data_IF_167681018694
#
_entry.id   IF_167681018694
#
_cell.length_a   1.000
_cell.length_b   1.000
_cell.length_c   1.000
_cell.angle_alpha   90.00
_cell.angle_beta   90.00
_cell.angle_gamma   90.00
#
_symmetry.space_group_name_H-M   'P 1'
#
loop_
_entity.id
_entity.type
_entity.pdbx_description
1 polymer ?
#
# COMPACT_ATOMS: atom_id res chain seq x y z
N UNK A 1 47.16 -19.69 -32.39
CA UNK A 1 46.94 -18.27 -31.16
C UNK A 1 45.89 -17.82 -31.71
N UNK A 2 44.68 -18.39 -30.96
CA UNK A 2 43.91 -17.58 -29.73
C UNK A 2 43.28 -16.32 -30.33
N UNK A 3 42.33 -16.35 -30.67
CA UNK A 3 41.25 -16.27 -29.90
C UNK A 3 40.87 -15.01 -28.87
N UNK A 4 40.02 -14.01 -29.14
CA UNK A 4 39.22 -13.80 -27.98
C UNK A 4 38.05 -12.44 -28.88
N UNK A 5 37.07 -13.07 -29.67
CA UNK A 5 35.52 -12.58 -30.05
C UNK A 5 34.61 -12.53 -28.48
N UNK A 6 35.11 -11.59 -27.62
CA UNK A 6 34.36 -11.87 -26.22
C UNK A 6 33.19 -10.30 -26.26
N UNK A 7 32.75 -9.98 -27.66
CA UNK A 7 31.63 -8.95 -27.95
C UNK A 7 29.90 -9.46 -26.86
N UNK A 8 30.24 -9.12 -25.72
CA UNK A 8 28.77 -8.97 -25.39
C UNK A 8 27.39 -10.03 -24.87
N UNK A 9 27.98 -10.74 -24.04
CA UNK A 9 26.77 -12.25 -23.89
C UNK A 9 26.47 -11.79 -22.49
N UNK A 10 26.13 -10.36 -21.68
CA UNK A 10 25.39 -9.72 -20.65
C UNK A 10 24.62 -8.83 -20.86
N UNK A 11 23.15 -9.19 -21.37
CA UNK A 11 22.16 -8.67 -22.17
C UNK A 11 21.21 -9.94 -21.17
N UNK A 12 20.61 -9.52 -19.88
CA UNK A 12 19.55 -10.04 -19.03
C UNK A 12 18.33 -10.60 -20.08
N UNK A 13 18.26 -11.58 -20.19
CA UNK A 13 16.87 -12.46 -21.23
C UNK A 13 15.47 -11.11 -20.58
N UNK A 14 15.69 -10.69 -21.27
CA UNK A 14 14.49 -9.47 -20.82
C UNK A 14 13.50 -10.49 -21.17
N UNK A 15 12.21 -11.10 -20.44
CA UNK A 15 11.15 -11.73 -20.96
C UNK A 15 10.34 -10.58 -22.29
N UNK A 16 9.93 -11.55 -23.06
CA UNK A 16 9.65 -10.40 -23.98
C UNK A 16 8.31 -10.08 -23.92
N UNK A 17 8.68 -8.64 -23.00
CA UNK A 17 7.25 -7.35 -23.38
C UNK A 17 6.85 -7.77 -24.81
N UNK A 18 5.39 -8.38 -25.30
CA UNK A 18 4.70 -8.25 -25.84
C UNK A 18 4.11 -6.74 -25.99
N UNK A 19 5.04 -5.84 -26.70
CA UNK A 19 4.81 -4.18 -26.94
C UNK A 19 3.89 -4.39 -27.86
N UNK A 20 2.38 -4.78 -27.13
CA UNK A 20 1.06 -4.40 -27.84
C UNK A 20 1.06 -2.77 -28.70
N UNK A 21 1.74 -2.57 -29.80
CA UNK A 21 1.09 -1.40 -30.16
C UNK A 21 -0.20 -0.78 -29.92
N UNK A 22 0.10 0.73 -29.58
CA UNK A 22 -1.06 1.43 -29.27
C UNK A 22 -2.09 1.87 -30.39
N UNK A 23 -2.91 0.83 -30.54
CA UNK A 23 -3.39 1.17 -32.11
C UNK A 23 -4.83 2.10 -31.56
N UNK A 24 -4.28 2.90 -32.05
CA UNK A 24 -5.10 4.36 -32.54
C UNK A 24 -6.74 4.32 -31.43
N UNK A 25 -6.34 3.91 -30.68
CA UNK A 25 -7.66 3.65 -29.04
C UNK A 25 -8.27 4.98 -28.36
N UNK A 26 -8.01 5.93 -29.10
CA UNK A 26 -7.93 7.21 -28.52
C UNK A 26 -9.01 8.15 -28.40
N UNK A 27 -9.97 8.15 -29.75
CA UNK A 27 -10.73 8.42 -30.37
C UNK A 27 -12.31 7.88 -29.67
N UNK A 28 -11.79 6.46 -30.33
CA UNK A 28 -13.08 5.40 -29.88
C UNK A 28 -13.09 5.41 -28.15
N UNK A 29 -12.07 5.53 -27.27
CA UNK A 29 -12.33 5.42 -26.32
C UNK A 29 -13.05 6.76 -25.47
N UNK A 30 -12.30 7.77 -26.49
CA UNK A 30 -12.94 8.88 -25.34
C UNK A 30 -14.73 9.06 -25.90
N UNK A 31 -15.02 8.22 -26.97
CA UNK A 31 -16.17 8.40 -27.73
C UNK A 31 -17.38 7.77 -26.19
N UNK A 32 -16.94 6.17 -25.89
CA UNK A 32 -17.11 5.46 -24.66
C UNK A 32 -16.94 5.50 -23.64
N UNK A 33 -16.14 6.09 -23.06
CA UNK A 33 -16.61 6.99 -21.85
C UNK A 33 -17.46 8.45 -21.57
N UNK A 34 -17.44 9.26 -22.98
CA UNK A 34 -18.74 9.97 -22.80
C UNK A 34 -20.07 9.43 -22.91
N UNK A 35 -20.08 8.23 -23.33
CA UNK A 35 -20.98 7.38 -24.08
C UNK A 35 -21.38 7.12 -22.27
N UNK A 36 -20.58 6.41 -21.79
CA UNK A 36 -20.49 5.99 -20.10
C UNK A 36 -20.92 6.78 -19.01
N UNK A 37 -20.62 8.55 -19.24
CA UNK A 37 -20.86 8.96 -18.00
C UNK A 37 -22.17 9.99 -18.95
N UNK A 38 -22.60 9.92 -19.89
CA UNK A 38 -24.10 10.53 -20.96
C UNK A 38 -25.43 9.28 -19.91
N UNK A 39 -24.72 7.87 -20.26
CA UNK A 39 -25.92 6.90 -19.44
C UNK A 39 -25.60 6.48 -18.02
N UNK A 40 -24.97 7.40 -17.23
CA UNK A 40 -25.35 7.07 -15.96
C UNK A 40 -25.61 8.34 -14.99
N UNK A 41 -26.29 9.22 -16.03
CA UNK A 41 -26.44 10.68 -15.45
C UNK A 41 -27.93 10.77 -15.74
N UNK A 42 -28.72 11.12 -14.22
CA UNK A 42 -30.48 11.69 -14.42
C UNK A 42 -30.41 12.68 -15.73
N UNK A 43 -29.62 13.39 -16.12
CA UNK A 43 -29.93 14.37 -17.23
C UNK A 43 -30.26 13.82 -18.51
N UNK A 44 -29.38 12.41 -18.80
CA UNK A 44 -29.58 12.05 -20.28
C UNK A 44 -31.24 11.52 -20.33
N UNK A 45 -31.76 11.08 -19.29
CA UNK A 45 -33.22 10.51 -19.45
C UNK A 45 -33.85 11.97 -19.37
N UNK A 46 -33.69 13.05 -18.68
CA UNK A 46 -34.27 13.61 -18.85
C UNK A 46 -34.22 14.64 -20.14
N UNK A 47 -33.25 14.76 -21.00
CA UNK A 47 -33.29 15.53 -22.55
C UNK A 47 -33.76 14.00 -22.90
N UNK A 48 -33.83 13.05 -22.83
CA UNK A 48 -34.35 12.18 -23.76
C UNK A 48 -36.34 11.85 -23.71
N UNK A 49 -36.88 12.32 -22.57
CA UNK A 49 -38.16 12.85 -22.23
C UNK A 49 -38.39 13.65 -22.29
N UNK A 50 -37.83 14.65 -22.43
CA UNK A 50 -38.16 16.55 -23.03
C UNK A 50 -37.94 16.12 -24.75
N UNK A 51 -37.29 15.41 -24.99
CA UNK A 51 -36.94 15.63 -26.94
C UNK A 51 -38.38 14.06 -27.04
N UNK A 52 -39.03 13.32 -26.49
CA UNK A 52 -40.35 12.45 -26.32
C UNK A 52 -41.73 13.38 -26.45
N UNK A 53 -41.90 14.42 -25.44
CA UNK A 53 -42.25 15.45 -25.19
C UNK A 53 -42.49 16.53 -26.43
N UNK A 54 -41.24 17.01 -26.81
CA UNK A 54 -41.67 18.33 -27.99
C UNK A 54 -41.62 17.75 -29.30
N UNK A 55 -41.49 16.36 -29.26
CA UNK A 55 -41.27 15.27 -30.92
C UNK A 55 -43.21 15.04 -30.92
N UNK A 56 -43.66 14.97 -29.15
CA UNK A 56 -45.36 14.70 -29.29
C UNK A 56 -45.92 16.03 -29.46
N UNK A 57 -45.72 16.68 -29.04
CA UNK A 57 -46.52 18.45 -29.27
C UNK A 57 -46.47 19.21 -30.84
N UNK A 58 -45.01 18.74 -30.93
CA UNK A 58 -44.51 18.91 -32.73
C UNK A 58 -46.02 18.66 -33.48
N UNK A 59 -45.51 16.71 -33.75
CA UNK A 59 -46.46 16.26 -34.42
C UNK A 59 -48.46 16.87 -33.98
N UNK A 60 -48.68 16.95 -32.67
CA UNK A 60 -49.87 17.55 -32.47
C UNK A 60 -50.45 18.90 -33.27
N UNK A 61 -49.75 19.68 -33.29
CA UNK A 61 -49.47 20.94 -33.86
C UNK A 61 -49.45 20.89 -35.11
N UNK A 62 -48.57 20.08 -35.76
CA UNK A 62 -48.43 19.99 -37.33
C UNK A 62 -49.65 19.36 -38.30
N UNK A 63 -50.41 18.62 -37.07
CA UNK A 63 -51.63 17.99 -37.85
C UNK A 63 -52.90 19.04 -37.78
N UNK A 64 -53.19 19.63 -36.22
CA UNK A 64 -54.13 21.47 -36.26
C UNK A 64 -53.71 22.05 -37.55
N UNK A 65 -52.81 22.01 -37.47
CA UNK A 65 -52.32 23.36 -38.64
C UNK A 65 -52.64 23.24 -40.42
N UNK A 66 -52.42 21.63 -40.72
CA UNK A 66 -52.58 21.28 -41.71
C UNK A 66 -51.14 21.53 -42.74
N UNK A 67 -50.06 21.02 -42.04
CA UNK A 67 -48.98 21.23 -42.51
C UNK A 67 -48.33 20.05 -42.81
N UNK A 68 -47.41 19.90 -43.72
CA UNK A 68 -46.09 18.41 -43.91
C UNK A 68 -46.66 16.88 -42.86
N UNK A 69 -47.33 16.12 -43.32
CA UNK A 69 -47.82 14.94 -42.09
C UNK A 69 -46.52 14.25 -42.38
N UNK A 70 -45.63 14.69 -41.66
CA UNK A 70 -44.83 12.75 -41.12
C UNK A 70 -44.68 11.89 -40.25
N UNK A 71 -45.40 12.32 -39.44
CA UNK A 71 -45.86 11.65 -38.27
C UNK A 71 -47.59 11.62 -37.88
N UNK A 72 -48.80 10.73 -37.82
CA UNK A 72 -49.93 11.06 -37.42
C UNK A 72 -50.14 10.82 -35.66
N UNK A 73 -50.74 11.52 -35.17
CA UNK A 73 -51.13 11.28 -33.75
C UNK A 73 -52.16 10.13 -33.67
N UNK A 74 -53.03 9.90 -34.42
CA UNK A 74 -53.60 9.04 -34.53
C UNK A 74 -53.31 7.60 -35.32
N UNK A 75 -52.30 7.33 -35.68
CA UNK A 75 -51.46 6.36 -35.79
C UNK A 75 -50.58 5.94 -34.52
N UNK A 76 -50.56 6.66 -33.67
CA UNK A 76 -49.73 6.43 -31.69
C UNK A 76 -48.47 6.89 -32.65
N UNK A 77 -48.14 7.87 -33.19
CA UNK A 77 -46.42 8.47 -33.59
C UNK A 77 -45.79 7.14 -33.97
N UNK A 78 -46.05 6.31 -35.04
CA UNK A 78 -45.47 5.05 -35.85
C UNK A 78 -43.43 5.59 -36.11
N UNK A 79 -43.70 7.29 -36.15
CA UNK A 79 -42.33 7.05 -36.70
C UNK A 79 -41.41 7.31 -35.47
N UNK A 80 -42.06 7.78 -34.20
CA UNK A 80 -41.13 8.03 -33.05
C UNK A 80 -40.86 6.76 -32.59
N UNK A 81 -41.48 5.67 -32.85
CA UNK A 81 -41.92 4.22 -32.35
C UNK A 81 -40.54 3.32 -32.90
N UNK A 82 -40.63 3.43 -34.05
CA UNK A 82 -39.58 3.25 -35.30
C UNK A 82 -38.21 3.60 -34.99
N UNK A 83 -38.13 4.89 -34.81
CA UNK A 83 -36.77 5.53 -34.02
C UNK A 83 -36.34 5.07 -32.79
N UNK A 84 -36.93 4.74 -31.69
CA UNK A 84 -37.19 4.73 -30.36
C UNK A 84 -36.65 3.03 -30.67
N UNK A 85 -37.01 1.92 -31.05
CA UNK A 85 -36.62 0.98 -31.48
C UNK A 85 -35.82 0.47 -31.86
N UNK A 86 -35.50 1.42 -33.02
CA UNK A 86 -33.76 1.45 -33.85
C UNK A 86 -32.45 1.84 -32.33
N UNK A 87 -33.21 2.56 -31.76
CA UNK A 87 -32.15 3.47 -30.71
C UNK A 87 -31.74 2.16 -29.79
N UNK A 88 -32.92 1.78 -29.31
CA UNK A 88 -32.71 0.75 -28.82
C UNK A 88 -31.83 -0.80 -29.15
N UNK A 89 -31.52 -1.43 -30.62
CA UNK A 89 -31.06 -2.02 -31.35
C UNK A 89 -29.84 -2.13 -31.25
N UNK A 90 -29.10 -0.65 -31.37
CA UNK A 90 -28.15 -0.12 -32.35
C UNK A 90 -27.79 0.23 -30.71
N UNK A 91 -28.59 0.50 -29.51
CA UNK A 91 -27.58 0.52 -28.48
C UNK A 91 -26.64 -0.73 -27.30
N UNK A 92 -27.47 -2.22 -28.07
CA UNK A 92 -26.85 -2.97 -27.61
C UNK A 92 -25.56 -3.54 -28.10
N UNK A 93 -25.08 -2.98 -29.07
CA UNK A 93 -24.26 -4.07 -29.87
C UNK A 93 -22.64 -2.61 -29.41
N UNK A 94 -23.30 -1.53 -29.06
CA UNK A 94 -21.96 -0.27 -28.26
C UNK A 94 -21.65 -0.89 -27.04
N UNK A 95 -22.95 -1.28 -26.40
CA UNK A 95 -22.89 -1.71 -25.05
C UNK A 95 -21.95 -2.62 -25.02
N UNK A 96 -21.95 -3.55 -26.14
CA UNK A 96 -21.15 -4.91 -26.07
C UNK A 96 -19.99 -4.72 -26.11
N UNK A 97 -19.67 -3.31 -26.60
CA UNK A 97 -18.00 -3.19 -27.05
C UNK A 97 -17.58 -1.99 -26.21
N UNK A 98 -18.56 -1.67 -25.22
CA UNK A 98 -18.17 -0.74 -24.32
C UNK A 98 -17.83 -1.99 -22.78
N UNK A 99 -18.19 -3.25 -22.97
CA UNK A 99 -18.21 -4.14 -22.28
C UNK A 99 -16.78 -4.67 -22.21
N UNK A 100 -16.59 -5.09 -23.31
CA UNK A 100 -15.19 -5.63 -23.69
C UNK A 100 -13.79 -4.94 -23.44
N UNK A 101 -14.11 -3.99 -23.43
CA UNK A 101 -13.15 -2.76 -22.71
C UNK A 101 -13.14 -2.61 -21.74
N UNK A 102 -14.20 -2.60 -21.14
CA UNK A 102 -14.21 -2.57 -19.35
C UNK A 102 -13.53 -3.91 -18.54
N UNK A 103 -13.61 -5.13 -19.50
CA UNK A 103 -13.54 -6.30 -19.13
C UNK A 103 -11.78 -6.36 -19.25
N UNK A 104 -11.07 -5.92 -20.50
CA UNK A 104 -9.78 -5.80 -20.45
C UNK A 104 -9.19 -4.56 -19.84
N UNK A 105 -9.16 -4.17 -18.84
CA UNK A 105 -9.18 -2.93 -18.19
C UNK A 105 -9.27 -3.71 -17.08
N UNK A 106 -10.42 -4.23 -16.24
CA UNK A 106 -10.33 -5.26 -15.16
C UNK A 106 -9.37 -6.18 -15.09
N UNK A 107 -8.94 -7.00 -16.33
CA UNK A 107 -8.32 -7.89 -16.47
C UNK A 107 -7.04 -7.38 -15.90
N UNK A 108 -6.49 -6.41 -16.49
CA UNK A 108 -5.02 -5.67 -16.21
C UNK A 108 -4.82 -5.51 -15.10
N UNK A 109 -5.96 -4.58 -14.15
CA UNK A 109 -6.32 -4.50 -12.75
C UNK A 109 -5.85 -5.58 -11.43
N UNK A 110 -6.61 -6.54 -12.58
CA UNK A 110 -6.99 -7.96 -11.60
C UNK A 110 -5.14 -8.05 -11.79
N UNK A 111 -4.40 -8.62 -12.96
CA UNK A 111 -3.03 -8.86 -12.89
C UNK A 111 -2.21 -8.06 -12.06
N UNK A 112 -1.92 -6.27 -12.47
CA UNK A 112 -1.62 -5.80 -11.49
C UNK A 112 -1.37 -6.13 -9.75
N UNK A 113 -3.01 -6.16 -9.41
CA UNK A 113 -2.78 -6.34 -7.83
C UNK A 113 -2.08 -7.42 -7.68
N UNK A 114 -2.16 -8.58 -8.50
CA UNK A 114 -2.11 -9.86 -8.03
C UNK A 114 -0.44 -9.82 -8.05
N UNK A 115 0.28 -9.06 -8.93
CA UNK A 115 1.77 -8.89 -8.70
C UNK A 115 2.40 -7.96 -7.72
N UNK A 116 1.16 -6.80 -7.46
CA UNK A 116 1.75 -5.99 -6.25
C UNK A 116 1.49 -7.17 -5.69
N UNK A 117 0.33 -7.83 -4.60
CA UNK A 117 0.28 -8.99 -3.92
C UNK A 117 2.14 -9.63 -3.38
N UNK A 118 1.90 -9.91 -3.94
CA UNK A 118 3.40 -11.06 -4.15
C UNK A 118 4.59 -10.32 -3.80
N UNK A 119 5.27 -8.79 -4.58
CA UNK A 119 5.72 -7.95 -4.07
C UNK A 119 5.37 -7.84 -2.16
N UNK A 120 4.50 -7.75 -2.20
CA UNK A 120 4.02 -7.29 -0.64
C UNK A 120 4.49 -8.12 0.01
N UNK A 121 3.88 -9.46 -0.07
CA UNK A 121 4.38 -10.57 0.32
C UNK A 121 5.76 -11.10 0.70
N UNK A 122 6.98 -10.73 -0.41
CA UNK A 122 8.00 -11.04 -0.52
C UNK A 122 8.61 -9.55 0.55
N UNK A 123 8.26 -8.79 0.42
CA UNK A 123 8.56 -7.41 0.93
C UNK A 123 8.30 -7.87 3.13
N UNK A 124 7.07 -8.43 2.98
CA UNK A 124 6.66 -8.65 4.37
C UNK A 124 7.93 -9.80 4.98
N UNK A 125 7.72 -10.75 4.05
CA UNK A 125 9.27 -11.99 4.69
C UNK A 125 10.33 -12.02 4.73
N UNK A 126 11.05 -10.36 4.04
CA UNK A 126 11.80 -9.53 3.75
C UNK A 126 12.20 -9.73 5.26
N UNK A 127 10.96 -7.91 5.30
CA UNK A 127 11.28 -7.21 6.75
C UNK A 127 11.26 -8.80 8.06
N UNK A 128 9.89 -9.49 7.92
CA UNK A 128 10.07 -10.63 9.23
C UNK A 128 11.65 -11.03 9.57
N UNK A 129 12.19 -11.64 8.40
CA UNK A 129 13.60 -12.41 8.63
C UNK A 129 14.63 -11.15 9.29
N UNK A 130 14.44 -9.83 8.51
CA UNK A 130 15.75 -8.49 9.23
C UNK A 130 15.04 -8.34 10.91
N UNK A 131 13.62 -8.61 11.25
CA UNK A 131 13.22 -8.35 12.20
C UNK A 131 13.84 -9.22 12.95
N UNK A 132 13.96 -10.42 12.89
CA UNK A 132 14.60 -11.84 13.89
C UNK A 132 15.75 -11.64 13.92
N UNK A 133 17.13 -11.21 12.75
CA UNK A 133 18.28 -10.77 12.41
C UNK A 133 18.63 -10.03 13.63
N UNK A 134 17.86 -8.94 13.61
CA UNK A 134 17.86 -7.79 14.77
C UNK A 134 17.76 -8.07 16.05
N UNK A 135 16.47 -8.62 16.17
CA UNK A 135 16.20 -9.00 17.77
C UNK A 135 17.72 -10.36 18.31
N UNK A 136 17.81 -10.91 17.62
CA UNK A 136 18.71 -11.98 17.81
C UNK A 136 20.47 -11.13 18.13
N UNK A 137 20.86 -10.29 17.29
CA UNK A 137 21.99 -8.97 17.72
C UNK A 137 21.68 -8.36 19.23
N UNK A 138 20.18 -8.02 19.22
CA UNK A 138 19.73 -7.06 20.29
C UNK A 138 19.96 -7.76 21.74
N UNK A 139 19.92 -9.44 21.51
CA UNK A 139 19.64 -10.36 22.58
C UNK A 139 20.91 -10.53 23.06
N UNK A 140 22.16 -11.05 22.05
CA UNK A 140 23.65 -11.00 21.68
C UNK A 140 23.72 -9.90 22.84
N UNK A 141 23.52 -8.74 22.68
CA UNK A 141 24.91 -7.92 23.46
C UNK A 141 24.05 -7.33 24.72
N UNK A 142 22.48 -7.96 25.33
CA UNK A 142 21.89 -7.55 26.33
C UNK A 142 22.42 -9.04 26.73
N UNK A 143 22.80 -10.30 26.79
CA UNK A 143 23.61 -11.54 27.19
C UNK A 143 24.80 -10.63 28.02
N UNK A 144 25.85 -10.71 27.37
CA UNK A 144 27.52 -9.76 27.28
C UNK A 144 27.12 -8.41 28.28
N UNK A 145 26.25 -7.37 28.06
CA UNK A 145 26.12 -6.58 29.10
C UNK A 145 25.80 -7.22 30.65
N UNK A 146 24.69 -7.98 30.63
CA UNK A 146 24.53 -9.07 32.08
C UNK A 146 25.56 -9.68 32.72
N UNK A 147 26.94 -10.54 31.58
CA UNK A 147 28.30 -10.82 31.71
C UNK A 147 29.28 -10.28 32.84
N UNK A 148 29.13 -9.02 32.05
CA UNK A 148 29.82 -7.90 32.31
C UNK A 148 29.51 -7.61 33.61
N UNK A 149 28.65 -7.27 34.13
CA UNK A 149 27.65 -6.50 35.22
C UNK A 149 27.78 -7.51 36.42
N UNK A 150 27.65 -8.32 35.86
CA UNK A 150 27.91 -9.70 37.12
C UNK A 150 29.63 -10.01 37.38
N UNK A 151 30.18 -9.95 36.29
CA UNK A 151 31.74 -9.94 36.60
C UNK A 151 32.56 -8.76 37.49
N UNK A 152 31.88 -7.80 36.73
CA UNK A 152 32.37 -6.10 37.54
C UNK A 152 31.95 -6.47 39.14
N UNK A 153 30.36 -6.93 39.42
CA UNK A 153 29.68 -7.40 40.40
C UNK A 153 30.81 -8.41 41.61
N UNK A 154 30.87 -9.32 41.13
CA UNK A 154 31.92 -10.81 42.06
C UNK A 154 33.37 -9.85 41.68
N UNK A 155 33.83 -9.51 41.12
CA UNK A 155 35.04 -8.55 41.50
C UNK A 155 35.33 -7.96 42.48
N UNK A 156 34.45 -6.72 42.56
CA UNK A 156 34.09 -5.60 43.59
C UNK A 156 33.83 -6.53 44.80
N UNK A 157 33.15 -7.51 45.11
CA UNK A 157 33.14 -8.41 46.17
C UNK A 157 34.16 -9.20 46.66
N UNK A 158 35.31 -9.45 46.01
CA UNK A 158 36.49 -10.14 46.06
C UNK A 158 37.31 -8.39 46.29
N UNK A 159 37.12 -7.63 46.19
CA UNK A 159 37.91 -6.50 46.20
C UNK A 159 37.78 -6.60 47.81
N UNK A 160 36.80 -5.67 48.16
CA UNK A 160 36.11 -5.75 49.48
C UNK A 160 36.25 -6.80 50.39
N UNK A 161 36.99 -7.36 50.09
CA UNK A 161 36.94 -9.04 51.03
C UNK A 161 38.59 -9.13 51.70
N UNK A 162 39.30 -8.23 50.19
CA UNK A 162 40.82 -8.09 50.60
C UNK A 162 41.07 -6.49 51.46
N UNK A 163 40.02 -5.63 51.11
CA UNK A 163 40.39 -4.24 51.95
C UNK A 163 40.22 -4.74 53.29
N UNK A 164 39.11 -5.29 53.60
CA UNK A 164 38.65 -6.02 55.22
C UNK A 164 39.30 -6.64 56.16
N UNK A 165 40.88 -6.91 55.33
CA UNK A 165 42.23 -7.23 56.29
C UNK A 165 42.87 -6.10 56.64
N UNK A 166 42.60 -6.40 58.35
CA UNK A 166 42.88 -5.18 59.20
C UNK A 166 44.59 -5.01 59.03
N UNK A 167 44.60 -3.73 59.19
CA UNK A 167 46.49 -2.81 58.79
C UNK A 167 46.94 -3.73 60.06
N UNK A 168 48.17 -4.73 59.79
CA UNK A 168 48.87 -5.13 60.92
C UNK A 168 49.52 -3.93 62.03
N UNK A 169 48.80 -4.30 63.18
CA UNK A 169 49.48 -3.70 64.41
C UNK A 169 50.87 -3.34 64.61
N UNK A 170 51.47 -2.11 63.82
CA UNK A 170 52.64 -1.52 63.99
C UNK A 170 52.36 -0.04 65.00
N UNK A 171 52.26 -0.61 66.90
CA UNK A 171 52.39 0.39 67.56
C UNK A 171 53.09 -0.01 68.85
N UNK A 172 54.51 -0.34 69.32
CA UNK A 172 54.75 1.10 69.81
C UNK A 172 55.08 1.09 71.08
N UNK A 173 55.99 0.98 71.78
CA UNK A 173 57.37 0.88 72.78
C UNK A 173 56.28 2.12 73.78
N UNK A 174 55.73 2.57 75.09
CA UNK A 174 56.02 2.81 76.30
C UNK A 174 55.79 1.86 77.51
N UNK A 175 56.09 1.99 78.24
CA UNK A 175 55.82 2.02 79.73
C UNK A 175 57.00 2.87 80.20
N UNK A 176 56.56 4.09 80.99
CA UNK A 176 57.32 4.79 81.63
C UNK A 176 56.37 5.14 82.79
N UNK A 177 56.18 5.03 83.98
CA UNK A 177 55.20 5.35 85.13
C UNK A 177 54.67 6.10 85.44
N UNK A 178 53.43 6.22 86.60
CA UNK A 178 53.98 7.53 87.53
C UNK A 178 53.43 6.91 88.61
N UNK A 179 54.45 7.08 89.86
CA UNK A 179 53.90 6.70 91.57
C UNK A 179 52.77 7.41 91.97
N UNK A 180 51.60 6.78 92.81
CA UNK A 180 50.72 7.78 93.37
C UNK A 180 50.73 6.23 94.87
N UNK A 181 51.36 7.07 96.36
CA UNK A 181 51.02 6.34 97.43
C UNK A 181 49.73 7.08 97.89
N UNK A 182 49.06 5.82 98.51
CA UNK A 182 48.02 6.58 99.75
C UNK A 182 48.49 6.51 101.54
N UNK A 183 48.17 7.02 101.46
CA UNK A 183 48.05 7.84 102.87
C UNK A 183 47.58 7.08 104.18
N UNK A 184 48.43 6.64 105.41
CA UNK A 184 48.02 6.02 106.21
C UNK A 184 46.67 6.94 107.39
N UNK A 185 45.93 6.75 107.91
CA UNK A 185 46.21 6.37 109.57
C UNK A 185 45.17 4.97 109.68
N UNK A 186 45.93 4.72 111.58
CA UNK A 186 45.64 3.87 112.37
C UNK A 186 45.92 2.33 112.80
N UNK A 187 46.07 2.07 114.03
CA UNK A 187 46.14 2.89 115.30
C UNK A 187 47.39 2.29 116.08
#
# INVERSE_FOLDING_TARGET
>A
MAKDDRSGLDAPLGRGASRQKPQSRDRFGRFTEWVARAMGTPVFLLMLTLFCALWMVYTVVAEQNGWWRFDSAALGFTALTLILSLQASYAAPLILLAQNRQDDRDRVQIEHDRQRAERNLADTEYLAREIVALRMALEERNAQAVTRDVLRHELRALLADLDDEPPAEAAGDTRTGPITRPRRPRA
#
